data_IF_113640196924
#
_entry.id   IF_113640196924
#
_cell.length_a   1.000
_cell.length_b   1.000
_cell.length_c   1.000
_cell.angle_alpha   90.00
_cell.angle_beta   90.00
_cell.angle_gamma   90.00
#
_symmetry.space_group_name_H-M   'P 1'
#
loop_
_entity.id
_entity.type
_entity.pdbx_description
1 polymer ?
#
# COMPACT_ATOMS: atom_id res chain seq x y z
N UNK A 1 50.49 -38.56 33.35
CA UNK A 1 50.32 -37.80 34.69
C UNK A 1 49.88 -36.01 34.49
N UNK A 2 48.82 -35.42 34.86
CA UNK A 2 48.84 -34.49 35.95
C UNK A 2 47.29 -34.31 35.72
N UNK A 3 46.73 -34.88 36.91
CA UNK A 3 45.27 -34.43 37.18
C UNK A 3 45.11 -32.78 37.38
N UNK A 4 43.59 -32.68 37.10
CA UNK A 4 43.44 -31.00 37.33
C UNK A 4 41.71 -31.32 37.11
N UNK A 5 41.69 -30.55 38.50
CA UNK A 5 40.09 -30.89 39.27
C UNK A 5 38.85 -30.35 38.59
N UNK A 6 37.85 -30.72 38.69
CA UNK A 6 36.38 -29.61 38.56
C UNK A 6 36.43 -29.34 39.80
N UNK A 7 35.38 -28.18 39.47
CA UNK A 7 35.56 -26.63 40.24
C UNK A 7 33.79 -26.90 39.70
N UNK A 8 32.75 -27.37 40.84
CA UNK A 8 31.18 -27.53 40.26
C UNK A 8 30.54 -25.59 40.67
N UNK A 9 30.28 -24.90 39.92
CA UNK A 9 29.83 -23.76 39.99
C UNK A 9 28.13 -24.51 40.40
N UNK A 10 27.24 -23.61 42.17
CA UNK A 10 26.00 -23.56 42.02
C UNK A 10 25.01 -22.65 40.72
N UNK A 11 24.31 -23.06 40.70
CA UNK A 11 23.17 -22.36 40.09
C UNK A 11 22.42 -21.82 41.64
N UNK A 12 22.12 -20.48 41.72
CA UNK A 12 21.69 -19.95 42.74
C UNK A 12 20.28 -19.43 42.24
N UNK A 13 19.31 -20.65 42.51
CA UNK A 13 17.86 -20.20 42.01
C UNK A 13 17.31 -18.96 42.67
N UNK A 14 17.36 -17.51 42.35
CA UNK A 14 16.31 -16.33 42.76
C UNK A 14 14.98 -16.35 42.68
N UNK A 15 14.56 -16.75 43.24
CA UNK A 15 12.94 -16.47 43.60
C UNK A 15 12.40 -15.28 43.95
N UNK A 16 12.12 -14.51 42.72
CA UNK A 16 11.48 -13.32 42.92
C UNK A 16 10.29 -13.31 43.62
N UNK A 17 9.85 -12.82 44.76
CA UNK A 17 8.27 -13.23 44.91
C UNK A 17 7.65 -11.42 44.89
N UNK A 18 6.89 -11.28 43.50
CA UNK A 18 5.93 -10.40 43.01
C UNK A 18 4.86 -10.00 44.59
N UNK A 19 5.62 -8.77 44.79
CA UNK A 19 4.80 -8.49 46.26
C UNK A 19 3.59 -7.57 45.48
N UNK A 20 1.99 -7.75 45.54
CA UNK A 20 1.05 -6.88 45.04
C UNK A 20 0.65 -6.06 46.10
N UNK A 21 1.45 -4.60 45.37
CA UNK A 21 1.51 -3.77 46.22
C UNK A 21 -0.08 -2.91 45.67
N UNK A 22 -1.14 -3.57 46.10
CA UNK A 22 -2.80 -2.33 46.26
C UNK A 22 -2.17 -0.82 46.84
N UNK A 23 -2.58 0.01 45.14
CA UNK A 23 -2.43 1.72 45.67
C UNK A 23 -3.58 1.90 46.07
N UNK A 24 -4.44 2.49 47.12
CA UNK A 24 -5.35 2.48 47.63
C UNK A 24 -5.88 4.26 46.32
N UNK A 25 -7.15 3.70 46.41
CA UNK A 25 -8.48 4.92 45.35
C UNK A 25 -8.11 6.13 46.76
N UNK A 26 -7.42 6.89 46.89
CA UNK A 26 -7.39 8.32 47.12
C UNK A 26 -7.88 9.30 45.77
N UNK A 27 -9.37 9.40 45.85
CA UNK A 27 -10.21 10.45 45.37
C UNK A 27 -9.41 11.69 45.36
N UNK A 28 -9.30 12.04 43.83
CA UNK A 28 -8.79 13.35 43.51
C UNK A 28 -10.09 13.68 42.02
N UNK A 29 -10.65 14.52 42.22
CA UNK A 29 -11.52 14.92 40.93
C UNK A 29 -10.79 15.58 40.10
N UNK A 30 -10.09 14.54 39.04
CA UNK A 30 -9.08 15.18 37.81
C UNK A 30 -9.48 14.64 37.03
N UNK A 31 -9.61 15.61 35.75
CA UNK A 31 -9.54 14.93 34.33
C UNK A 31 -9.58 13.17 34.13
N UNK A 32 -10.51 12.94 33.49
CA UNK A 32 -10.21 11.52 32.62
C UNK A 32 -9.62 12.01 31.28
N UNK A 33 -8.64 10.82 31.65
CA UNK A 33 -7.64 11.26 30.19
C UNK A 33 -8.22 10.22 29.18
N UNK A 34 -8.39 11.51 28.09
CA UNK A 34 -8.99 10.82 26.70
C UNK A 34 -7.52 10.01 26.44
N UNK A 35 -7.87 9.20 25.80
CA UNK A 35 -6.69 8.13 24.55
C UNK A 35 -7.62 7.89 23.32
N UNK A 36 -6.68 7.99 22.84
CA UNK A 36 -7.36 6.72 21.31
C UNK A 36 -6.03 5.79 20.88
N UNK A 37 -6.26 4.75 20.59
CA UNK A 37 -5.21 3.65 20.64
C UNK A 37 -4.38 3.10 21.48
N UNK A 38 -4.87 3.37 23.03
CA UNK A 38 -3.79 3.38 24.57
C UNK A 38 -3.18 4.68 24.71
N UNK A 39 -3.32 5.38 23.53
CA UNK A 39 -2.14 6.73 23.60
C UNK A 39 -2.75 7.93 24.47
N UNK A 40 -2.33 8.74 25.00
CA UNK A 40 -2.88 9.40 26.12
C UNK A 40 -3.11 11.32 24.94
N UNK A 41 -4.17 11.70 25.09
CA UNK A 41 -4.74 12.61 23.12
C UNK A 41 -5.30 13.79 23.90
N UNK A 42 -5.48 15.03 22.92
CA UNK A 42 -6.19 15.76 23.80
C UNK A 42 -7.80 15.56 23.57
N UNK A 43 -8.58 15.99 24.57
CA UNK A 43 -10.04 15.69 24.71
C UNK A 43 -11.29 16.34 23.55
N UNK A 44 -10.53 17.09 22.75
CA UNK A 44 -10.78 17.82 21.34
C UNK A 44 -10.17 17.01 20.15
N UNK A 45 -9.81 16.00 19.96
CA UNK A 45 -9.19 14.92 19.08
C UNK A 45 -10.11 13.98 19.15
N UNK A 46 -10.51 13.26 20.36
CA UNK A 46 -11.51 11.89 20.25
C UNK A 46 -12.52 12.37 20.78
N UNK A 47 -12.98 13.47 20.96
CA UNK A 47 -14.77 14.34 21.38
C UNK A 47 -15.51 13.79 19.54
N UNK A 48 -16.70 13.68 20.05
CA UNK A 48 -17.59 13.88 19.00
C UNK A 48 -17.99 15.22 18.31
N UNK A 49 -17.23 16.65 18.80
CA UNK A 49 -17.55 18.07 18.30
C UNK A 49 -16.54 18.30 17.45
N UNK A 50 -16.58 19.50 16.66
CA UNK A 50 -15.81 20.21 15.62
C UNK A 50 -14.25 20.18 16.13
N UNK A 51 -13.03 20.37 15.61
CA UNK A 51 -11.82 20.42 16.08
C UNK A 51 -11.86 22.11 16.42
N UNK A 52 -11.64 22.79 17.27
CA UNK A 52 -11.51 23.96 17.69
C UNK A 52 -10.52 24.78 17.74
N UNK A 53 -9.87 26.03 17.78
CA UNK A 53 -8.31 26.22 18.64
C UNK A 53 -7.98 27.07 17.21
N UNK A 54 -6.41 27.53 17.44
CA UNK A 54 -5.72 28.31 16.60
C UNK A 54 -4.78 27.34 15.68
N UNK A 55 -5.24 27.73 14.50
CA UNK A 55 -3.97 27.50 13.39
C UNK A 55 -2.40 27.70 13.65
N UNK A 56 -1.86 27.50 14.60
CA UNK A 56 -0.67 28.03 15.33
C UNK A 56 -0.10 26.80 15.65
N UNK A 57 1.46 26.40 15.51
CA UNK A 57 2.55 25.56 16.43
C UNK A 57 3.06 24.40 15.14
N UNK A 58 4.26 23.67 15.59
CA UNK A 58 4.53 23.00 14.66
C UNK A 58 4.43 21.96 14.31
N UNK A 59 4.04 20.99 13.39
CA UNK A 59 3.89 20.07 13.09
C UNK A 59 4.68 18.96 12.02
N UNK A 60 4.51 17.84 12.07
CA UNK A 60 5.10 16.74 11.28
C UNK A 60 4.57 16.34 10.10
N UNK A 61 4.96 16.35 9.07
CA UNK A 61 4.12 15.96 8.09
C UNK A 61 5.03 14.27 7.34
N UNK A 62 4.30 13.53 7.09
CA UNK A 62 5.02 12.05 6.50
C UNK A 62 4.57 11.52 5.44
N UNK A 63 5.96 11.55 4.10
CA UNK A 63 4.98 10.75 2.90
C UNK A 63 6.35 9.92 2.57
N UNK A 64 5.90 8.69 1.58
CA UNK A 64 6.21 7.41 1.60
C UNK A 64 7.18 7.76 0.16
N UNK A 65 8.52 8.01 -0.18
CA UNK A 65 9.11 7.81 -0.86
C UNK A 65 9.11 9.26 -2.24
N UNK A 66 8.70 10.28 -1.98
CA UNK A 66 8.46 11.27 -2.34
C UNK A 66 9.37 12.61 -2.17
N UNK A 67 10.60 12.59 -1.26
CA UNK A 67 11.06 13.47 -1.09
C UNK A 67 12.40 13.48 -2.05
N UNK A 68 12.75 12.51 -2.80
CA UNK A 68 13.56 12.41 -3.21
C UNK A 68 13.43 13.15 -4.82
N UNK A 69 12.08 12.62 -4.85
CA UNK A 69 11.64 12.88 -6.47
C UNK A 69 10.97 14.22 -6.48
N UNK A 70 10.14 14.77 -5.51
CA UNK A 70 9.30 16.02 -5.90
C UNK A 70 9.55 16.80 -4.52
N UNK A 71 10.73 16.76 -3.89
CA UNK A 71 11.65 18.04 -2.94
C UNK A 71 10.67 19.02 -3.15
N UNK A 72 10.82 19.93 -4.16
CA UNK A 72 10.61 21.10 -5.08
C UNK A 72 9.51 21.15 -4.85
N UNK A 73 8.12 20.71 -5.43
CA UNK A 73 6.96 21.08 -5.02
C UNK A 73 6.65 20.93 -3.71
N UNK A 74 6.98 19.63 -2.97
CA UNK A 74 6.36 19.26 -1.74
C UNK A 74 6.76 20.92 -0.45
N UNK A 75 8.18 21.43 -0.96
CA UNK A 75 8.70 22.22 -0.05
C UNK A 75 8.17 23.43 -0.38
N UNK A 76 7.01 23.78 -1.68
CA UNK A 76 6.91 24.83 -2.20
C UNK A 76 5.07 24.69 -1.61
N UNK A 77 4.28 24.10 -1.77
CA UNK A 77 3.46 23.78 -0.45
C UNK A 77 3.58 23.91 0.49
N UNK A 78 4.59 23.60 1.31
CA UNK A 78 4.89 23.32 2.38
C UNK A 78 5.16 25.11 2.95
N UNK A 79 6.01 25.73 2.30
CA UNK A 79 5.90 27.09 2.33
C UNK A 79 4.86 28.56 1.90
N UNK A 80 3.81 27.80 0.79
CA UNK A 80 2.76 28.75 0.91
C UNK A 80 1.38 28.21 2.05
N UNK A 81 2.05 27.46 2.39
CA UNK A 81 1.06 26.98 3.54
C UNK A 81 1.47 27.81 4.89
N UNK A 82 2.46 28.14 5.04
CA UNK A 82 2.81 28.74 6.73
C UNK A 82 3.26 30.10 6.09
N UNK A 83 3.31 30.20 4.78
CA UNK A 83 2.50 31.76 4.66
C UNK A 83 1.09 32.15 4.68
N UNK A 84 0.52 31.20 4.36
CA UNK A 84 -0.97 31.57 4.29
C UNK A 84 -1.65 31.64 5.75
N UNK A 85 -0.81 30.52 6.89
CA UNK A 85 -0.93 30.68 8.06
C UNK A 85 0.46 31.16 8.98
N UNK A 86 0.40 31.99 9.16
CA UNK A 86 1.69 32.90 10.15
C UNK A 86 1.27 32.25 11.49
N UNK A 87 3.00 31.73 11.79
CA UNK A 87 3.21 30.84 13.19
C UNK A 87 2.49 29.63 13.23
N UNK A 88 2.71 28.77 12.06
CA UNK A 88 3.24 27.68 11.63
C UNK A 88 4.41 26.95 11.31
N UNK A 89 4.81 25.39 11.52
CA UNK A 89 5.93 25.39 10.79
C UNK A 89 5.67 23.78 11.06
N UNK A 90 5.77 22.84 9.38
CA UNK A 90 5.78 21.77 8.75
C UNK A 90 7.00 21.37 8.96
N UNK A 91 7.54 20.24 9.80
CA UNK A 91 8.69 19.14 9.55
C UNK A 91 8.42 18.38 8.43
N UNK A 92 8.85 18.17 7.19
CA UNK A 92 8.60 17.25 5.79
C UNK A 92 9.55 15.87 6.53
N UNK A 93 9.22 14.65 6.86
CA UNK A 93 9.63 13.37 6.55
C UNK A 93 9.43 12.48 5.82
N UNK A 94 10.26 11.52 5.29
CA UNK A 94 9.77 10.51 4.08
C UNK A 94 10.51 9.22 4.61
N UNK A 95 9.39 8.39 4.66
CA UNK A 95 9.36 6.87 4.52
C UNK A 95 9.84 6.41 3.55
N UNK A 96 11.00 5.31 3.54
CA UNK A 96 10.90 4.68 2.15
C UNK A 96 10.22 3.60 1.31
N UNK A 97 8.82 3.75 2.12
CA UNK A 97 7.54 2.95 1.63
C UNK A 97 7.85 1.54 1.00
N UNK A 98 8.69 1.22 1.87
CA UNK A 98 8.86 -0.46 1.46
C UNK A 98 7.95 -1.55 1.73
N UNK A 99 7.97 -2.62 2.00
CA UNK A 99 7.08 -3.84 2.17
C UNK A 99 7.03 -3.83 4.05
N UNK A 100 7.33 -2.99 4.22
CA UNK A 100 7.55 -2.66 5.73
C UNK A 100 6.58 -1.80 6.38
N UNK A 101 6.38 -1.09 5.51
CA UNK A 101 5.76 0.81 5.57
C UNK A 101 4.83 0.16 6.27
N UNK A 102 3.82 -0.11 6.61
CA UNK A 102 2.21 -0.74 7.35
C UNK A 102 3.18 -1.12 8.88
N UNK A 103 4.15 -2.14 8.87
CA UNK A 103 4.28 -2.47 9.89
C UNK A 103 5.10 -1.36 10.91
N UNK A 104 5.87 -0.62 10.63
CA UNK A 104 6.63 0.48 11.23
C UNK A 104 5.57 1.45 11.51
N UNK A 105 4.62 1.98 10.82
CA UNK A 105 3.70 2.43 10.87
C UNK A 105 2.94 2.20 12.32
N UNK A 106 2.71 1.17 12.27
CA UNK A 106 1.70 0.35 13.19
C UNK A 106 2.30 0.81 14.48
N UNK A 107 3.88 0.21 14.23
CA UNK A 107 4.59 0.51 15.53
C UNK A 107 4.84 1.54 16.48
N UNK A 108 4.74 2.53 15.31
CA UNK A 108 4.94 3.61 15.63
C UNK A 108 3.67 4.84 16.17
N UNK A 109 2.81 3.96 15.89
CA UNK A 109 1.47 4.47 16.74
C UNK A 109 1.02 3.30 18.01
N UNK A 110 1.66 2.19 18.23
CA UNK A 110 1.74 1.91 19.13
C UNK A 110 2.65 2.71 19.99
N UNK A 111 3.60 2.98 19.76
CA UNK A 111 4.76 4.12 20.46
C UNK A 111 3.82 5.06 20.97
N UNK A 112 3.16 5.60 20.34
CA UNK A 112 2.74 7.00 20.19
C UNK A 112 3.46 8.19 19.53
N UNK A 113 3.94 7.93 18.57
CA UNK A 113 5.06 8.36 18.07
C UNK A 113 4.44 9.43 16.53
N UNK A 114 3.34 8.71 16.09
CA UNK A 114 2.85 8.96 15.34
C UNK A 114 3.39 10.85 14.58
N UNK A 115 3.38 10.53 13.13
CA UNK A 115 3.58 11.77 12.57
C UNK A 115 2.16 12.69 12.38
N UNK A 116 2.21 13.98 12.77
CA UNK A 116 0.53 14.56 12.68
C UNK A 116 0.11 14.29 11.85
N UNK A 117 1.00 14.33 10.35
CA UNK A 117 0.18 14.22 9.16
C UNK A 117 0.60 13.20 8.36
N UNK A 118 0.23 12.34 7.83
CA UNK A 118 0.35 10.66 6.97
C UNK A 118 0.16 11.17 5.89
N UNK A 119 0.73 10.51 4.95
CA UNK A 119 0.73 9.50 3.75
C UNK A 119 0.42 7.90 4.01
N UNK A 120 -1.07 7.90 3.76
CA UNK A 120 -1.63 6.36 3.86
C UNK A 120 -1.96 5.57 2.82
N UNK A 121 -1.75 4.47 3.01
CA UNK A 121 -2.11 3.40 1.89
C UNK A 121 -3.43 2.98 2.27
N UNK A 122 -4.69 2.08 1.99
CA UNK A 122 -5.64 1.44 2.11
C UNK A 122 -5.57 0.78 3.36
N UNK A 123 -4.29 -0.09 3.30
CA UNK A 123 -4.34 -1.31 4.30
C UNK A 123 -3.73 -0.90 5.93
N UNK A 124 -2.37 0.63 5.86
CA UNK A 124 -2.19 1.02 6.75
C UNK A 124 -3.56 1.74 7.35
N UNK A 125 -4.38 2.64 6.78
CA UNK A 125 -5.28 3.43 6.87
C UNK A 125 -6.64 2.25 7.81
N UNK A 126 -6.69 0.96 7.00
CA UNK A 126 -7.51 0.46 7.90
C UNK A 126 -6.90 -0.20 9.01
N UNK A 127 -5.87 -0.51 9.48
CA UNK A 127 -5.47 -1.13 10.58
C UNK A 127 -5.28 0.03 11.58
N UNK A 128 -5.10 1.49 11.48
CA UNK A 128 -4.93 2.95 12.18
C UNK A 128 -5.76 2.88 12.50
N UNK A 129 -7.25 3.24 11.56
CA UNK A 129 -8.46 3.37 11.67
C UNK A 129 -9.07 2.25 12.82
N UNK A 130 -9.00 0.88 12.89
CA UNK A 130 -9.69 -0.37 13.47
C UNK A 130 -8.80 0.41 14.52
N UNK A 131 -7.54 0.41 15.14
CA UNK A 131 -7.07 0.72 16.60
C UNK A 131 -7.09 1.82 17.08
N UNK A 132 -7.89 2.96 16.04
CA UNK A 132 -8.35 4.53 16.80
C UNK A 132 -7.14 5.65 17.18
N UNK A 133 -6.02 5.42 16.43
CA UNK A 133 -4.50 5.94 16.13
C UNK A 133 -5.16 7.48 15.29
N UNK A 134 -5.92 7.04 14.55
CA UNK A 134 -5.99 8.77 13.85
C UNK A 134 -7.91 9.14 13.85
N UNK A 135 -7.67 10.22 13.65
CA UNK A 135 -8.74 11.18 13.94
C UNK A 135 -10.09 11.28 12.79
N UNK A 136 -10.83 11.40 13.41
CA UNK A 136 -12.05 11.07 12.51
C UNK A 136 -12.58 12.81 12.18
N UNK A 137 -12.13 12.53 10.41
CA UNK A 137 -11.96 13.93 10.15
C UNK A 137 -13.34 14.45 9.72
N UNK A 138 -14.02 13.61 9.40
CA UNK A 138 -15.74 13.78 9.12
C UNK A 138 -16.20 14.27 10.37
N UNK A 139 -16.07 14.37 11.41
CA UNK A 139 -16.57 14.87 12.69
C UNK A 139 -16.06 16.20 13.06
N UNK A 140 -14.52 15.92 12.90
CA UNK A 140 -13.96 17.26 13.39
C UNK A 140 -13.84 18.31 11.76
N UNK A 141 -14.24 18.45 10.70
CA UNK A 141 -14.91 18.88 9.80
C UNK A 141 -15.98 17.74 9.21
N UNK A 142 -17.11 18.55 9.42
CA UNK A 142 -18.40 17.80 8.49
C UNK A 142 -18.12 18.02 7.08
N UNK A 143 -17.30 19.66 6.71
CA UNK A 143 -16.91 20.22 5.37
C UNK A 143 -16.38 19.72 4.25
N UNK A 144 -15.11 18.58 5.31
CA UNK A 144 -14.05 18.03 4.75
C UNK A 144 -14.38 17.22 2.96
N UNK A 145 -15.36 16.42 3.30
CA UNK A 145 -15.53 15.51 1.92
C UNK A 145 -16.11 16.60 0.88
N UNK A 146 -16.79 17.70 0.89
CA UNK A 146 -17.28 18.26 -0.24
C UNK A 146 -16.90 18.51 -1.25
N UNK A 147 -15.07 18.83 -1.52
CA UNK A 147 -14.38 18.99 -2.69
C UNK A 147 -14.16 17.38 -3.14
N UNK A 148 -13.95 16.53 -2.53
CA UNK A 148 -14.19 15.53 -3.53
C UNK A 148 -15.28 14.40 -4.35
N UNK A 149 -14.43 13.43 -4.90
CA UNK A 149 -15.39 13.26 -6.09
C UNK A 149 -16.41 11.97 -5.17
N UNK A 150 -17.28 11.92 -5.30
CA UNK A 150 -18.79 11.51 -4.29
C UNK A 150 -18.06 9.69 -4.45
N UNK A 151 -17.78 9.02 -5.07
CA UNK A 151 -16.82 7.48 -5.15
C UNK A 151 -15.50 7.71 -4.64
N UNK A 152 -14.77 8.57 -4.71
CA UNK A 152 -13.50 8.68 -3.98
C UNK A 152 -13.41 8.82 -2.52
N UNK A 153 -14.70 10.06 -2.29
CA UNK A 153 -15.38 10.01 -0.88
C UNK A 153 -15.88 8.75 -0.04
N UNK A 154 -16.59 7.95 -0.35
CA UNK A 154 -16.88 6.77 -0.05
C UNK A 154 -16.52 5.70 0.21
N UNK A 155 -15.64 5.53 -0.91
CA UNK A 155 -14.25 4.27 -0.72
C UNK A 155 -13.24 5.08 0.45
N UNK A 156 -13.24 6.02 1.03
CA UNK A 156 -12.08 6.60 2.32
C UNK A 156 -12.84 6.46 3.50
N UNK A 157 -14.03 5.68 3.61
CA UNK A 157 -14.46 5.42 4.39
C UNK A 157 -14.04 3.46 5.36
N UNK A 158 -13.18 4.10 6.37
CA UNK A 158 -12.98 2.42 7.36
C UNK A 158 -13.94 2.81 8.67
N UNK A 159 -13.76 1.06 8.78
CA UNK A 159 -14.32 0.57 10.03
C UNK A 159 -13.68 0.69 11.49
N UNK A 160 -13.81 1.46 12.36
CA UNK A 160 -13.63 1.13 13.93
C UNK A 160 -13.03 -0.16 14.47
N UNK A 161 -12.64 -0.60 15.46
CA UNK A 161 -13.32 -1.73 16.59
C UNK A 161 -13.95 -2.29 16.81
N UNK A 162 -15.25 -1.23 16.86
CA UNK A 162 -17.31 -1.28 17.00
C UNK A 162 -17.43 -1.83 15.69
N UNK A 163 -16.94 -1.39 14.22
CA UNK A 163 -17.68 -1.78 12.97
C UNK A 163 -18.07 -0.84 12.51
N UNK A 164 -18.13 0.63 13.09
CA UNK A 164 -19.00 1.81 12.65
C UNK A 164 -17.76 2.37 11.78
N UNK A 165 -18.25 2.83 11.16
CA UNK A 165 -17.94 3.70 9.42
C UNK A 165 -17.53 4.62 9.80
N UNK A 166 -15.98 5.67 9.94
CA UNK A 166 -15.41 6.76 9.97
C UNK A 166 -14.80 7.09 8.71
N UNK A 167 -14.85 8.06 8.76
CA UNK A 167 -14.16 8.89 8.13
C UNK A 167 -12.72 9.46 8.51
N UNK A 168 -11.68 8.88 8.34
CA UNK A 168 -10.27 9.02 9.42
C UNK A 168 -9.23 9.14 8.14
N UNK A 169 -9.58 9.99 6.73
CA UNK A 169 -8.41 9.59 5.91
C UNK A 169 -9.40 10.96 4.72
N UNK A 170 -8.28 11.71 4.20
CA UNK A 170 -9.06 12.54 3.12
C UNK A 170 -8.14 11.76 1.58
N UNK A 171 -8.79 11.58 0.99
CA UNK A 171 -8.45 11.19 -0.54
C UNK A 171 -7.82 11.84 -1.38
N UNK A 172 -6.48 11.77 -1.45
CA UNK A 172 -5.27 12.87 -1.89
C UNK A 172 -4.67 12.69 -3.64
N UNK A 173 -4.50 11.37 -3.99
CA UNK A 173 -4.56 10.90 -5.63
C UNK A 173 -4.76 9.52 -5.75
N UNK A 174 -5.11 9.25 -7.24
CA UNK A 174 -5.07 7.99 -7.43
C UNK A 174 -4.28 7.76 -8.72
N UNK A 175 -4.41 6.17 -9.40
CA UNK A 175 -3.57 5.88 -10.26
C UNK A 175 -4.73 4.26 -10.49
N UNK A 176 -4.32 4.27 -11.65
CA UNK A 176 -4.53 2.69 -12.15
C UNK A 176 -3.13 1.66 -12.10
N UNK A 177 -3.30 0.80 -12.96
CA UNK A 177 -2.87 -0.39 -13.02
C UNK A 177 -2.44 -0.73 -14.19
N UNK A 178 -1.31 -0.47 -14.78
CA UNK A 178 -1.09 -1.09 -16.07
C UNK A 178 0.21 -2.40 -16.29
N UNK A 179 0.18 -2.85 -17.49
CA UNK A 179 1.36 -3.46 -17.97
C UNK A 179 2.52 -2.71 -18.13
N UNK A 180 3.34 -2.63 -17.83
CA UNK A 180 4.79 -1.98 -18.51
C UNK A 180 5.80 -3.01 -18.61
N UNK A 181 5.80 -3.25 -20.09
CA UNK A 181 7.00 -4.29 -20.83
C UNK A 181 7.73 -3.91 -21.88
N UNK A 182 9.04 -4.62 -21.80
CA UNK A 182 10.19 -4.69 -22.67
C UNK A 182 9.11 -5.06 -24.42
N UNK A 183 9.21 -4.35 -25.30
CA UNK A 183 8.44 -5.01 -26.61
C UNK A 183 9.61 -6.17 -27.45
N UNK A 184 11.06 -5.25 -26.96
CA UNK A 184 11.72 -6.36 -27.56
C UNK A 184 12.25 -7.49 -26.90
N UNK A 185 12.14 -8.03 -25.84
CA UNK A 185 11.94 -9.22 -24.86
C UNK A 185 10.77 -9.73 -25.25
N UNK A 186 9.69 -9.08 -25.42
CA UNK A 186 8.08 -9.63 -26.19
C UNK A 186 8.38 -10.84 -27.39
N UNK A 187 8.89 -9.89 -28.27
CA UNK A 187 9.73 -9.81 -29.85
C UNK A 187 10.19 -11.50 -29.77
N UNK A 188 11.51 -11.62 -29.02
CA UNK A 188 12.35 -12.29 -28.97
C UNK A 188 11.79 -13.45 -28.24
N UNK A 189 10.81 -13.67 -28.09
CA UNK A 189 9.63 -14.62 -27.39
C UNK A 189 8.65 -15.59 -28.16
N UNK A 190 8.69 -14.66 -29.49
CA UNK A 190 7.23 -15.17 -29.83
C UNK A 190 6.01 -14.08 -29.71
N UNK A 191 6.40 -13.09 -28.45
CA UNK A 191 5.22 -12.73 -28.47
C UNK A 191 5.06 -11.33 -29.20
N UNK A 192 3.61 -11.21 -29.62
CA UNK A 192 3.32 -9.51 -30.34
C UNK A 192 2.78 -8.71 -29.36
N UNK A 193 3.71 -7.58 -29.42
CA UNK A 193 3.62 -6.71 -27.81
C UNK A 193 2.00 -5.63 -28.16
N UNK A 194 1.74 -5.81 -29.12
CA UNK A 194 0.49 -4.98 -29.54
C UNK A 194 -0.90 -5.64 -28.93
N UNK A 195 -0.90 -6.78 -28.51
CA UNK A 195 -1.67 -7.74 -28.07
C UNK A 195 -1.41 -7.98 -26.86
N UNK A 196 -1.44 -7.17 -25.48
CA UNK A 196 -0.98 -7.64 -24.58
C UNK A 196 -2.15 -8.59 -23.72
N UNK A 197 -1.84 -9.55 -22.89
CA UNK A 197 -2.66 -10.40 -22.82
C UNK A 197 -4.04 -10.07 -21.50
N UNK A 198 -5.12 -10.17 -21.74
CA UNK A 198 -6.50 -10.02 -21.13
C UNK A 198 -6.62 -10.99 -20.37
N UNK A 199 -6.16 -11.63 -19.89
CA UNK A 199 -6.10 -12.60 -18.80
C UNK A 199 -5.09 -13.25 -17.79
N UNK A 200 -5.30 -13.42 -16.01
CA UNK A 200 -3.52 -13.72 -15.27
C UNK A 200 -3.71 -14.63 -16.11
N UNK A 201 -4.12 -15.72 -16.92
CA UNK A 201 -3.28 -16.77 -17.01
C UNK A 201 -2.98 -17.21 -18.57
N UNK A 202 -3.78 -16.19 -19.27
CA UNK A 202 -3.08 -15.43 -20.26
C UNK A 202 -1.66 -14.68 -20.26
N UNK A 203 -1.18 -13.99 -18.76
CA UNK A 203 -0.03 -13.37 -19.05
C UNK A 203 1.08 -14.45 -18.51
N UNK A 204 0.52 -15.81 -17.77
CA UNK A 204 1.51 -16.67 -17.37
C UNK A 204 1.66 -17.25 -18.50
N UNK A 205 1.00 -17.30 -19.84
CA UNK A 205 1.43 -18.79 -20.89
C UNK A 205 2.43 -17.56 -21.31
N UNK A 206 2.33 -16.35 -21.39
CA UNK A 206 3.58 -15.54 -21.93
C UNK A 206 5.00 -15.55 -21.26
N UNK A 207 4.64 -15.82 -19.47
CA UNK A 207 5.62 -15.68 -18.83
C UNK A 207 6.49 -17.38 -19.20
N UNK A 208 5.71 -18.65 -19.77
CA UNK A 208 6.44 -19.67 -19.87
C UNK A 208 7.03 -19.13 -21.37
N UNK A 209 6.40 -18.90 -22.15
CA UNK A 209 7.14 -18.58 -23.53
C UNK A 209 8.74 -17.67 -23.50
N UNK A 210 8.66 -16.36 -22.63
CA UNK A 210 9.79 -16.12 -22.69
C UNK A 210 10.89 -16.92 -21.53
N UNK A 211 10.28 -18.16 -20.32
CA UNK A 211 11.29 -18.59 -19.54
C UNK A 211 11.81 -19.79 -21.12
N UNK A 212 11.52 -20.44 -21.78
CA UNK A 212 11.72 -21.05 -22.36
C UNK A 212 12.99 -20.87 -23.94
N UNK A 213 12.44 -18.95 -24.37
CA UNK A 213 12.85 -18.54 -25.01
C UNK A 213 14.50 -18.16 -24.51
N UNK A 214 14.18 -17.25 -23.16
CA UNK A 214 15.32 -16.63 -22.88
C UNK A 214 16.59 -17.59 -22.18
N UNK A 215 16.36 -18.77 -21.73
CA UNK A 215 17.07 -20.19 -21.32
C UNK A 215 18.50 -18.93 -20.61
N UNK A 216 17.32 -18.02 -19.11
CA UNK A 216 17.91 -17.84 -18.18
C UNK A 216 19.06 -16.40 -18.56
N UNK A 217 18.74 -16.08 -19.59
CA UNK A 217 19.74 -14.93 -19.66
C UNK A 217 18.90 -13.65 -19.87
N UNK A 218 17.82 -13.75 -19.77
CA UNK A 218 16.47 -12.74 -19.03
C UNK A 218 15.45 -13.23 -18.30
N UNK A 219 14.54 -12.93 -17.89
CA UNK A 219 13.36 -13.19 -16.71
C UNK A 219 12.06 -12.66 -17.48
N UNK A 220 11.00 -13.42 -17.28
CA UNK A 220 9.84 -12.63 -17.41
C UNK A 220 9.47 -11.54 -16.47
N UNK A 221 9.28 -11.83 -15.14
CA UNK A 221 8.83 -11.07 -13.97
C UNK A 221 10.13 -11.41 -12.69
N UNK A 222 9.50 -10.95 -11.62
CA UNK A 222 10.15 -11.03 -10.28
C UNK A 222 9.52 -12.20 -9.78
N UNK A 223 9.75 -13.14 -8.40
CA UNK A 223 9.30 -14.57 -8.14
C UNK A 223 8.51 -14.55 -6.86
N UNK A 224 8.51 -13.18 -5.58
CA UNK A 224 8.04 -12.68 -4.91
C UNK A 224 6.86 -12.89 -5.10
N UNK A 225 5.65 -13.01 -4.89
CA UNK A 225 3.72 -13.08 -5.09
C UNK A 225 3.51 -11.83 -4.04
N UNK A 226 3.85 -11.34 -3.25
CA UNK A 226 3.55 -10.73 -1.87
C UNK A 226 2.49 -9.52 -2.91
N UNK A 227 2.79 -8.52 -3.42
CA UNK A 227 1.85 -8.19 -4.23
C UNK A 227 0.95 -8.62 -5.47
N UNK A 228 1.35 -9.87 -5.76
CA UNK A 228 0.65 -10.23 -6.85
C UNK A 228 -0.64 -11.19 -6.05
N UNK A 229 -0.74 -11.60 -5.02
CA UNK A 229 -1.80 -12.56 -4.62
C UNK A 229 -2.81 -11.32 -4.34
N UNK A 230 -3.04 -10.47 -3.80
CA UNK A 230 -3.82 -9.11 -3.61
C UNK A 230 -4.65 -9.14 -5.11
N UNK A 231 -4.25 -8.66 -5.62
CA UNK A 231 -4.23 -8.29 -6.98
C UNK A 231 -4.97 -8.63 -8.01
N UNK A 232 -4.12 -10.06 -8.11
CA UNK A 232 -4.39 -11.43 -9.31
C UNK A 232 -5.95 -12.11 -8.18
N UNK A 233 -5.99 -12.41 -7.29
CA UNK A 233 -7.49 -12.66 -6.57
C UNK A 233 -8.13 -11.79 -7.14
N UNK A 234 -8.09 -10.62 -6.86
CA UNK A 234 -9.16 -9.59 -6.97
C UNK A 234 -9.63 -9.27 -8.52
N UNK A 235 -8.70 -9.36 -9.50
CA UNK A 235 -8.98 -9.35 -10.87
C UNK A 235 -9.48 -10.52 -11.35
N UNK A 236 -8.95 -12.13 -10.60
CA UNK A 236 -9.78 -13.26 -10.85
C UNK A 236 -11.22 -13.37 -10.40
N UNK A 237 -11.89 -12.19 -9.41
CA UNK A 237 -13.01 -12.12 -8.51
C UNK A 237 -12.83 -13.67 -7.76
N UNK A 238 -11.72 -13.86 -7.24
CA UNK A 238 -11.43 -14.95 -6.10
C UNK A 238 -11.90 -14.06 -4.68
N UNK A 239 -12.45 -14.26 -4.10
CA UNK A 239 -13.38 -14.17 -2.23
C UNK A 239 -11.88 -14.82 -1.82
N UNK A 240 -11.13 -13.09 -1.11
CA UNK A 240 -10.13 -13.97 -0.30
C UNK A 240 -10.86 -14.12 1.31
N UNK A 241 -11.58 -13.33 1.65
CA UNK A 241 -12.58 -14.03 3.33
C UNK A 241 -13.87 -13.70 2.33
N UNK A 242 -14.86 -13.91 3.55
CA UNK A 242 -16.07 -14.62 3.89
C UNK A 242 -16.44 -12.90 4.05
N UNK A 243 -17.95 -12.88 3.66
CA UNK A 243 -18.72 -11.44 3.51
C UNK A 243 -18.59 -10.72 5.26
N UNK A 244 -18.65 -11.35 6.00
CA UNK A 244 -18.38 -10.49 7.39
C UNK A 244 -16.79 -10.79 7.71
N UNK A 245 -16.28 -10.71 6.64
CA UNK A 245 -14.43 -11.05 7.12
C UNK A 245 -13.40 -11.93 8.11
N UNK A 246 -14.75 -12.46 8.56
CA UNK A 246 -14.10 -13.57 9.95
C UNK A 246 -13.55 -14.94 9.64
N UNK A 247 -13.68 -15.08 7.90
CA UNK A 247 -12.33 -16.18 7.36
C UNK A 247 -12.04 -15.99 5.82
N UNK A 248 -11.23 -16.71 6.34
CA UNK A 248 -10.55 -17.02 4.89
C UNK A 248 -11.22 -17.82 4.10
N UNK A 249 -11.58 -17.96 2.56
CA UNK A 249 -12.53 -18.57 2.04
C UNK A 249 -11.65 -18.93 0.29
N UNK A 250 -10.60 -18.54 0.18
CA UNK A 250 -9.76 -18.46 -1.12
C UNK A 250 -9.55 -20.15 -1.58
N UNK A 251 -9.53 -20.65 -0.57
CA UNK A 251 -8.98 -22.73 -0.84
C UNK A 251 -10.13 -22.69 -1.86
N UNK A 252 -11.68 -22.47 -1.36
CA UNK A 252 -12.87 -22.67 -2.10
C UNK A 252 -13.25 -22.27 -3.64
N UNK A 253 -12.57 -21.61 -3.97
CA UNK A 253 -12.02 -21.57 -5.36
C UNK A 253 -10.91 -22.58 -5.64
N UNK A 254 -11.57 -23.16 -7.10
CA UNK A 254 -10.11 -24.46 -7.96
C UNK A 254 -9.53 -23.26 -8.73
N UNK A 255 -9.40 -21.86 -9.12
CA UNK A 255 -8.55 -21.21 -9.57
C UNK A 255 -7.36 -20.89 -9.09
N UNK A 256 -7.93 -20.67 -7.46
CA UNK A 256 -6.74 -20.46 -6.22
C UNK A 256 -5.19 -21.19 -6.77
N UNK A 257 -6.09 -22.77 -6.92
CA UNK A 257 -4.80 -23.67 -6.33
C UNK A 257 -4.54 -24.00 -8.34
N UNK A 258 -5.05 -23.54 -8.92
CA UNK A 258 -4.27 -23.18 -10.55
C UNK A 258 -3.52 -22.46 -10.61
N UNK A 259 -3.49 -20.78 -10.01
CA UNK A 259 -2.65 -19.97 -9.56
C UNK A 259 -1.42 -20.52 -9.15
N UNK A 260 -1.62 -20.82 -7.81
CA UNK A 260 -0.32 -21.29 -7.30
C UNK A 260 0.74 -22.43 -8.05
N UNK A 261 -0.10 -23.73 -8.81
CA UNK A 261 0.92 -24.45 -9.29
C UNK A 261 1.25 -23.68 -11.09
N UNK A 262 0.74 -22.65 -11.50
CA UNK A 262 1.41 -21.84 -12.00
C UNK A 262 2.70 -20.69 -11.99
N UNK A 263 2.33 -20.43 -10.76
CA UNK A 263 3.92 -19.58 -9.98
C UNK A 263 4.99 -20.87 -9.62
N UNK A 264 4.58 -21.93 -8.94
CA UNK A 264 5.66 -23.05 -8.88
C UNK A 264 6.20 -23.75 -10.55
N UNK A 265 5.10 -23.57 -11.36
CA UNK A 265 5.98 -24.10 -12.40
C UNK A 265 6.72 -23.04 -13.39
N UNK A 266 6.66 -21.68 -12.68
CA UNK A 266 7.03 -20.44 -13.50
C UNK A 266 8.06 -20.56 -13.08
N UNK A 267 8.38 -21.07 -11.67
CA UNK A 267 9.44 -20.60 -11.19
C UNK A 267 10.36 -21.56 -10.97
N UNK A 268 10.13 -23.00 -11.32
CA UNK A 268 11.21 -24.11 -11.73
C UNK A 268 11.45 -24.06 -13.02
N UNK A 269 10.63 -23.12 -14.04
CA UNK A 269 11.09 -23.24 -15.82
C UNK A 269 12.21 -22.13 -15.73
N UNK A 270 12.28 -21.31 -14.77
CA UNK A 270 13.26 -19.76 -14.84
C UNK A 270 12.55 -18.76 -15.57
N UNK A 271 11.14 -18.66 -15.69
CA UNK A 271 10.47 -17.67 -15.63
C UNK A 271 10.95 -16.34 -14.78
N UNK A 272 11.58 -16.72 -13.82
CA UNK A 272 11.90 -15.83 -12.69
C UNK A 272 12.89 -16.21 -12.23
N UNK A 273 14.07 -14.59 -11.33
CA UNK A 273 15.22 -15.27 -10.48
C UNK A 273 15.12 -16.18 -9.69
N UNK A 274 16.04 -16.82 -8.86
CA UNK A 274 15.55 -18.10 -8.10
C UNK A 274 16.22 -17.23 -6.83
N UNK A 275 16.50 -16.49 -6.79
CA UNK A 275 17.15 -15.48 -5.81
C UNK A 275 15.85 -14.67 -5.19
N UNK A 276 15.17 -13.95 -6.17
CA UNK A 276 14.13 -13.03 -6.05
C UNK A 276 13.08 -13.17 -5.37
N UNK A 277 13.21 -14.69 -5.13
CA UNK A 277 11.92 -15.01 -4.27
C UNK A 277 11.86 -14.79 -2.57
N UNK A 278 13.83 -14.62 -1.85
CA UNK A 278 13.72 -13.86 -0.42
C UNK A 278 13.56 -12.54 -0.34
N UNK A 279 13.99 -11.95 -1.53
CA UNK A 279 14.66 -10.77 -1.45
C UNK A 279 13.16 -9.67 -2.09
N UNK A 280 13.53 -8.35 -2.08
CA UNK A 280 12.07 -7.47 -2.72
C UNK A 280 11.97 -7.87 -3.93
N UNK A 281 10.26 -7.90 -4.18
CA UNK A 281 9.90 -8.23 -5.67
C UNK A 281 10.25 -7.27 -6.79
N UNK A 282 10.95 -5.88 -6.34
CA UNK A 282 10.61 -4.85 -6.76
C UNK A 282 12.03 -5.13 -8.67
N UNK A 283 11.12 -5.06 -9.57
CA UNK A 283 10.97 -5.37 -10.84
C UNK A 283 12.60 -4.41 -11.74
N UNK A 284 12.65 -2.92 -10.76
CA UNK A 284 12.47 -1.69 -11.20
C UNK A 284 14.54 -1.87 -12.00
N UNK A 285 15.37 -2.09 -11.32
CA UNK A 285 16.84 -2.69 -11.49
C UNK A 285 17.25 -3.61 -12.52
N UNK A 286 16.55 -4.71 -12.31
CA UNK A 286 16.71 -5.54 -13.63
C UNK A 286 15.91 -5.23 -14.73
N UNK A 287 14.68 -4.38 -14.68
CA UNK A 287 14.05 -3.90 -15.88
C UNK A 287 14.93 -2.93 -16.71
N UNK A 288 15.77 -2.39 -16.06
CA UNK A 288 16.38 -0.66 -16.50
C UNK A 288 17.43 -1.49 -17.24
N UNK A 289 18.39 -2.81 -16.78
CA UNK A 289 19.28 -3.18 -17.34
C UNK A 289 18.67 -4.31 -18.41
N UNK A 290 17.51 -4.19 -19.12
CA UNK A 290 17.21 -5.32 -20.50
C UNK A 290 16.62 -6.51 -19.40
N UNK A 291 16.95 -7.14 -17.92
CA UNK A 291 17.32 -8.58 -18.13
C UNK A 291 15.54 -8.87 -17.55
N UNK A 292 14.29 -8.19 -17.33
CA UNK A 292 12.87 -8.54 -17.04
C UNK A 292 12.40 -7.79 -18.43
N UNK A 293 11.21 -8.71 -18.79
CA UNK A 293 10.48 -8.45 -19.81
C UNK A 293 9.14 -8.13 -19.05
N UNK A 294 8.71 -8.07 -18.08
CA UNK A 294 7.55 -7.62 -17.18
C UNK A 294 8.04 -6.68 -16.20
N UNK A 295 7.96 -5.54 -16.56
CA UNK A 295 8.29 -4.07 -15.26
C UNK A 295 7.24 -4.41 -14.30
N UNK A 296 7.26 -2.71 -13.38
CA UNK A 296 6.08 -2.33 -12.56
C UNK A 296 5.11 -2.10 -13.11
N UNK A 297 3.76 -2.67 -12.41
CA UNK A 297 2.37 -2.21 -12.84
C UNK A 297 2.12 -1.05 -12.10
N UNK A 298 2.89 -0.28 -11.53
CA UNK A 298 2.75 1.38 -11.32
C UNK A 298 2.75 2.43 -12.57
N UNK A 299 1.89 2.88 -13.12
CA UNK A 299 1.67 3.72 -14.25
C UNK A 299 3.07 5.10 -14.01
N UNK A 300 3.09 5.45 -12.74
CA UNK A 300 4.57 6.60 -12.99
C UNK A 300 5.48 5.58 -12.95
N UNK A 301 6.19 4.20 -13.18
CA UNK A 301 7.03 3.81 -13.17
C UNK A 301 7.63 4.13 -14.38
N UNK A 302 7.34 4.60 -15.89
CA UNK A 302 7.36 4.85 -17.02
C UNK A 302 8.89 6.12 -16.91
N UNK A 303 8.36 6.83 -15.30
CA UNK A 303 9.44 7.89 -15.22
C UNK A 303 10.61 7.27 -14.56
N UNK A 304 10.84 6.46 -14.06
CA UNK A 304 12.12 5.41 -13.42
C UNK A 304 13.12 4.78 -14.54
N UNK A 305 12.21 4.24 -15.57
CA UNK A 305 12.88 3.54 -17.01
C UNK A 305 13.58 4.72 -17.38
N UNK A 306 12.47 5.95 -17.99
CA UNK A 306 13.01 7.00 -18.77
C UNK A 306 14.34 7.72 -18.10
N UNK A 307 14.57 8.03 -16.83
CA UNK A 307 15.56 8.68 -16.08
C UNK A 307 16.72 7.74 -15.83
N UNK A 308 16.86 6.71 -15.83
CA UNK A 308 17.66 5.26 -15.16
C UNK A 308 18.34 4.54 -16.81
N UNK A 309 17.38 4.60 -17.82
CA UNK A 309 17.93 3.54 -18.73
C UNK A 309 17.12 3.92 -20.27
N UNK A 310 17.39 5.58 -21.01
CA UNK A 310 16.81 5.81 -22.01
C UNK A 310 16.56 4.84 -23.60
N UNK A 311 17.87 3.97 -22.94
CA UNK A 311 17.79 2.90 -24.61
C UNK A 311 16.48 1.83 -24.20
N UNK A 312 16.38 1.24 -22.71
CA UNK A 312 15.35 0.36 -22.61
C UNK A 312 14.23 1.50 -22.49
N UNK A 313 13.98 2.67 -22.12
CA UNK A 313 12.82 3.02 -21.74
C UNK A 313 12.13 3.23 -23.91
N UNK A 314 13.08 3.32 -24.74
CA UNK A 314 12.51 3.70 -26.54
C UNK A 314 12.16 2.39 -26.63
N UNK A 315 12.43 0.80 -25.64
CA UNK A 315 11.76 -0.36 -26.37
C UNK A 315 10.88 -0.64 -24.79
N UNK A 316 9.79 0.57 -24.19
CA UNK A 316 9.16 0.30 -23.22
C UNK A 316 7.53 0.38 -23.93
N UNK A 317 6.76 -0.61 -23.83
CA UNK A 317 5.37 -0.22 -23.57
C UNK A 317 4.72 -0.04 -22.76
N UNK A 318 3.50 0.39 -22.46
CA UNK A 318 2.24 0.16 -21.75
C UNK A 318 1.43 -0.42 -22.21
N UNK A 319 0.75 -1.55 -21.81
CA UNK A 319 -0.96 -2.24 -22.38
C UNK A 319 -1.78 -1.86 -20.69
N UNK A 320 -2.70 -2.46 -21.05
CA UNK A 320 -3.53 -2.90 -20.11
C UNK A 320 -3.70 -4.30 -19.38
N UNK A 321 -3.15 -3.87 -17.74
CA UNK A 321 -3.33 -4.94 -17.05
C UNK A 321 -4.68 -5.85 -17.56
N UNK A 322 -4.40 -7.09 -17.43
CA UNK A 322 -5.69 -8.50 -17.06
C UNK A 322 -6.81 -7.74 -16.38
N UNK A 323 -7.67 -7.78 -16.87
CA UNK A 323 -9.43 -7.49 -15.93
C UNK A 323 -9.86 -9.07 -15.56
N UNK A 324 -9.48 -10.57 -16.14
CA UNK A 324 -10.25 -11.42 -15.88
C UNK A 324 -11.42 -11.17 -15.94
N UNK A 325 -12.33 -12.27 -14.40
CA UNK A 325 -13.55 -12.14 -14.45
C UNK A 325 -13.98 -11.27 -13.72
N UNK A 326 -13.27 -10.04 -13.46
CA UNK A 326 -13.75 -8.85 -13.03
C UNK A 326 -13.92 -7.68 -13.85
N UNK A 327 -13.68 -7.77 -14.84
CA UNK A 327 -13.70 -7.13 -16.02
C UNK A 327 -13.46 -5.47 -15.98
N UNK A 328 -13.01 -5.27 -14.79
CA UNK A 328 -12.09 -3.78 -14.41
C UNK A 328 -11.29 -3.92 -13.28
N UNK A 329 -10.53 -2.77 -13.17
CA UNK A 329 -9.68 -2.30 -12.35
C UNK A 329 -10.56 -2.48 -10.67
N UNK A 330 -9.49 -2.83 -9.38
CA UNK A 330 -9.37 -2.39 -8.29
C UNK A 330 -8.71 -1.18 -7.86
N UNK A 331 -8.37 -0.36 -6.91
CA UNK A 331 -8.22 0.32 -6.56
C UNK A 331 -8.42 0.86 -5.12
N UNK A 332 -7.46 1.75 -4.37
CA UNK A 332 -7.89 3.07 -3.86
C UNK A 332 -7.08 4.09 -3.66
N UNK A 333 -7.41 5.35 -3.79
CA UNK A 333 -6.41 6.37 -3.65
C UNK A 333 -5.28 6.42 -2.79
N UNK A 334 -4.13 7.26 -2.82
CA UNK A 334 -3.65 7.42 -1.68
C UNK A 334 -4.35 8.56 -0.71
N UNK A 335 -3.80 8.35 0.49
CA UNK A 335 -4.57 9.09 1.76
C UNK A 335 -3.73 9.99 2.69
N UNK A 336 -4.67 11.02 2.75
CA UNK A 336 -3.78 11.81 4.18
C UNK A 336 -4.31 11.99 5.48
N UNK A 337 -3.92 11.50 5.97
CA UNK A 337 -4.58 11.31 7.57
C UNK A 337 -3.97 12.59 8.72
N UNK A 338 -4.58 12.44 9.78
CA UNK A 338 -3.94 13.45 10.97
C UNK A 338 -4.02 12.03 12.17
N UNK A 339 -2.84 12.24 13.03
CA UNK A 339 -2.80 11.63 14.02
C UNK A 339 -3.77 11.56 14.74
N UNK A 340 -4.51 10.69 15.73
CA UNK A 340 -5.36 11.10 17.04
C UNK A 340 -4.21 11.50 17.99
N UNK A 341 -2.73 11.45 18.07
CA UNK A 341 -1.74 11.94 19.03
C UNK A 341 -1.31 13.62 18.45
N UNK A 342 -1.66 14.06 17.50
CA UNK A 342 -1.43 15.29 17.49
C UNK A 342 -1.58 16.27 18.81
N UNK A 343 -0.63 17.42 18.95
CA UNK A 343 -0.61 18.01 20.02
C UNK A 343 -1.19 19.40 19.34
N UNK A 344 -1.39 19.77 17.65
CA UNK A 344 -1.32 20.59 17.22
C UNK A 344 -2.26 20.42 16.28
N UNK A 345 -3.50 19.57 16.26
CA UNK A 345 -4.44 18.80 15.73
C UNK A 345 -5.04 19.90 14.73
N UNK A 346 -5.85 21.24 14.99
CA UNK A 346 -6.24 22.19 14.34
C UNK A 346 -5.19 22.67 13.25
N UNK A 347 -3.83 22.92 13.36
CA UNK A 347 -2.81 22.47 12.38
C UNK A 347 -2.58 21.55 11.23
N UNK A 348 -2.99 20.14 11.68
CA UNK A 348 -2.57 19.40 11.01
C UNK A 348 -3.70 19.32 10.31
N UNK A 349 -4.67 19.87 10.84
CA UNK A 349 -6.09 19.11 9.84
C UNK A 349 -5.73 20.38 8.63
N UNK A 350 -5.77 21.57 8.94
CA UNK A 350 -5.38 22.51 8.16
C UNK A 350 -4.42 22.48 6.90
N UNK A 351 -3.92 21.88 7.03
CA UNK A 351 -2.30 21.27 6.58
C UNK A 351 -2.96 20.45 5.65
N UNK A 352 -3.76 19.51 6.31
CA UNK A 352 -4.04 18.05 5.56
C UNK A 352 -5.20 18.34 4.56
N UNK A 353 -5.67 19.53 4.52
CA UNK A 353 -6.88 19.96 3.71
C UNK A 353 -6.10 21.05 2.55
N UNK A 354 -5.43 21.21 3.05
CA UNK A 354 -4.22 22.28 2.23
C UNK A 354 -4.12 21.42 1.31
N UNK A 355 -3.02 20.74 1.21
CA UNK A 355 -2.48 19.69 0.91
C UNK A 355 -3.16 18.98 -0.10
N UNK A 356 -4.53 18.42 0.52
CA UNK A 356 -5.74 17.81 -0.69
C UNK A 356 -6.59 18.69 -1.26
N UNK A 357 -6.53 19.91 -1.30
CA UNK A 357 -7.34 20.87 -1.81
C UNK A 357 -6.96 20.96 -3.60
N UNK A 358 -7.91 21.19 -4.00
CA UNK A 358 -8.31 21.04 -6.13
C UNK A 358 -7.01 21.47 -6.90
N UNK A 359 -6.65 22.74 -5.67
CA UNK A 359 -4.82 23.44 -6.40
C UNK A 359 -3.98 22.44 -6.90
N UNK A 360 -3.79 22.17 -5.90
CA UNK A 360 -2.44 21.80 -4.70
C UNK A 360 -2.44 19.78 -5.41
N UNK A 361 -3.55 19.01 -6.17
CA UNK A 361 -3.78 18.18 -6.28
C UNK A 361 -3.56 17.76 -7.74
N UNK A 362 -4.08 19.13 -8.27
CA UNK A 362 -4.05 19.43 -9.76
C UNK A 362 -2.47 19.73 -10.19
N UNK A 363 -1.96 20.75 -9.52
CA UNK A 363 -0.83 20.92 -9.54
C UNK A 363 0.47 19.58 -9.84
N UNK A 364 0.65 18.94 -8.50
CA UNK A 364 1.18 17.92 -8.53
C UNK A 364 0.74 16.66 -10.00
N UNK A 365 -0.37 16.25 -10.21
CA UNK A 365 -0.90 15.36 -10.89
C UNK A 365 -0.16 16.09 -12.91
N UNK A 366 -0.16 17.38 -12.83
CA UNK A 366 0.07 17.77 -14.16
C UNK A 366 1.80 17.34 -14.03
N UNK A 367 2.03 16.87 -13.19
CA UNK A 367 3.67 17.00 -13.12
C UNK A 367 4.09 15.87 -14.79
N UNK A 368 4.70 16.42 -15.26
CA UNK A 368 5.44 15.70 -16.46
C UNK A 368 5.61 14.14 -15.83
N UNK A 369 6.39 14.04 -15.04
CA UNK A 369 7.14 13.05 -14.58
C UNK A 369 6.15 11.71 -13.71
N UNK A 370 5.09 12.46 -13.25
CA UNK A 370 3.79 10.84 -13.10
C UNK A 370 2.60 10.84 -13.61
N UNK A 371 2.45 9.53 -13.02
CA UNK A 371 0.54 9.15 -14.09
C UNK A 371 -0.34 8.87 -12.47
N UNK A 372 -0.60 10.25 -12.12
CA UNK A 372 -1.79 9.98 -10.93
C UNK A 372 -2.97 11.08 -11.51
N UNK A 373 -4.12 10.57 -10.88
CA UNK A 373 -5.27 11.65 -10.80
C UNK A 373 -5.57 12.29 -9.47
N UNK A 374 -6.06 13.44 -9.17
CA UNK A 374 -6.54 14.03 -8.77
C UNK A 374 -7.61 13.62 -8.27
N UNK A 375 -8.32 13.49 -6.81
CA UNK A 375 -9.13 12.72 -6.20
C UNK A 375 -10.81 13.77 -6.16
N UNK A 376 -10.29 15.19 -6.12
CA UNK A 376 -11.34 16.32 -5.96
C UNK A 376 -11.92 16.20 -7.71
N UNK A 377 -13.67 16.43 -7.41
CA UNK A 377 -14.51 16.84 -8.10
C UNK A 377 -13.55 18.04 -9.35
N UNK A 378 -13.60 19.65 -8.71
CA UNK A 378 -13.03 20.53 -9.90
C UNK A 378 -11.51 20.15 -10.57
N UNK A 379 -10.40 19.51 -10.41
CA UNK A 379 -9.61 19.01 -10.45
C UNK A 379 -9.66 17.93 -11.60
N UNK A 380 -10.98 16.68 -11.03
CA UNK A 380 -10.69 15.51 -12.25
C UNK A 380 -11.66 16.29 -13.61
N UNK A 381 -12.20 17.39 -13.50
CA UNK A 381 -13.03 18.19 -14.75
C UNK A 381 -11.68 19.16 -15.47
N UNK A 382 -10.34 19.24 -14.82
CA UNK A 382 -9.44 19.84 -15.76
C UNK A 382 -9.52 19.21 -17.01
N UNK A 383 -9.57 19.91 -18.17
CA UNK A 383 -9.03 19.39 -19.80
C UNK A 383 -7.68 18.70 -19.39
N UNK A 384 -6.85 18.65 -18.92
CA UNK A 384 -5.54 17.79 -18.85
C UNK A 384 -5.69 16.35 -18.38
N UNK A 385 -6.71 16.12 -17.88
CA UNK A 385 -7.00 14.41 -16.83
C UNK A 385 -7.90 14.33 -18.34
N UNK A 386 -9.20 15.00 -19.27
CA UNK A 386 -9.94 14.75 -19.87
C UNK A 386 -9.00 14.59 -21.45
N UNK A 387 -8.52 14.89 -21.74
CA UNK A 387 -7.54 14.92 -23.43
C UNK A 387 -6.28 14.19 -23.21
N UNK A 388 -6.08 13.21 -22.93
CA UNK A 388 -4.74 12.64 -23.03
C UNK A 388 -4.22 12.31 -24.74
N UNK A 389 -3.37 13.27 -24.82
CA UNK A 389 -2.70 13.02 -26.19
C UNK A 389 -1.61 12.42 -26.51
N UNK A 390 -0.33 11.76 -27.56
CA UNK A 390 0.62 11.56 -27.81
C UNK A 390 0.70 9.89 -27.63
N UNK A 391 2.17 9.20 -28.09
CA UNK A 391 1.92 7.21 -28.39
C UNK A 391 3.16 7.26 -27.12
N UNK A 392 4.13 8.26 -26.63
CA UNK A 392 4.92 7.87 -25.52
C UNK A 392 4.43 7.02 -24.71
N UNK A 393 5.84 6.44 -24.02
CA UNK A 393 4.72 5.49 -22.82
C UNK A 393 4.05 6.38 -21.34
N UNK A 394 4.58 7.75 -21.46
CA UNK A 394 3.69 7.88 -20.40
C UNK A 394 2.15 8.61 -20.81
N UNK A 395 2.27 8.54 -22.00
CA UNK A 395 1.01 9.26 -22.62
C UNK A 395 -0.35 7.77 -22.56
N UNK A 396 0.52 6.91 -22.98
CA UNK A 396 -0.49 5.21 -23.18
C UNK A 396 -0.21 5.30 -21.92
N UNK A 397 -0.27 5.32 -21.00
CA UNK A 397 -0.26 4.72 -19.72
C UNK A 397 -1.60 6.06 -18.27
N UNK A 398 -1.48 7.05 -18.72
CA UNK A 398 -2.21 8.06 -19.12
C UNK A 398 -3.39 8.05 -19.06
N UNK A 399 -3.79 7.75 -20.57
CA UNK A 399 -4.76 7.09 -21.35
C UNK A 399 -4.88 5.67 -20.97
N UNK A 400 -4.54 4.73 -20.42
CA UNK A 400 -5.02 3.95 -19.95
C UNK A 400 -5.94 3.53 -18.69
N UNK A 401 -5.06 4.52 -17.89
CA UNK A 401 -5.33 5.00 -16.32
C UNK A 401 -6.73 5.61 -16.17
N UNK A 402 -7.14 6.69 -17.31
CA UNK A 402 -8.07 7.75 -17.63
C UNK A 402 -9.33 6.94 -18.01
N UNK A 403 -8.66 5.94 -18.83
CA UNK A 403 -10.42 4.81 -18.83
C UNK A 403 -10.84 4.01 -17.80
N UNK A 404 -9.53 3.20 -17.36
CA UNK A 404 -9.71 2.45 -16.12
C UNK A 404 -10.85 3.42 -14.91
N UNK A 405 -10.47 5.25 -14.69
CA UNK A 405 -10.95 5.29 -13.41
C UNK A 405 -12.18 5.43 -13.86
N UNK A 406 -13.04 5.39 -14.84
CA UNK A 406 -14.57 5.34 -15.25
C UNK A 406 -15.19 4.35 -14.65
N UNK A 407 -14.69 3.05 -14.73
CA UNK A 407 -15.04 1.94 -13.79
C UNK A 407 -14.44 0.79 -12.67
N UNK A 408 -13.35 2.09 -12.45
CA UNK A 408 -12.30 1.17 -11.35
C UNK A 408 -13.61 1.41 -10.16
N UNK A 409 -13.53 0.48 -9.18
CA UNK A 409 -14.25 0.29 -7.74
C UNK A 409 -12.87 -0.12 -6.36
N UNK A 410 -13.63 0.20 -5.55
CA UNK A 410 -12.82 0.19 -3.85
C UNK A 410 -12.25 -1.33 -4.35
N UNK A 411 -10.78 -1.99 -3.79
CA UNK A 411 -10.86 -3.54 -3.77
C UNK A 411 -11.92 -3.98 -2.61
N UNK A 412 -12.31 -5.26 -3.55
CA UNK A 412 -13.42 -6.24 -2.46
C UNK A 412 -12.84 -6.49 -1.12
N UNK A 413 -11.78 -6.36 -0.71
CA UNK A 413 -10.59 -6.75 0.60
C UNK A 413 -9.21 -6.72 0.59
N UNK A 414 -9.62 -6.03 1.90
CA UNK A 414 -8.28 -5.53 2.34
C UNK A 414 -7.93 -6.72 3.77
N UNK A 415 -6.56 -7.17 3.17
CA UNK A 415 -6.11 -8.21 4.42
C UNK A 415 -5.24 -7.70 4.82
N UNK A 416 -5.21 -8.46 5.90
CA UNK A 416 -4.01 -7.79 6.93
C UNK A 416 -2.82 -8.14 6.81
N UNK A 417 -1.50 -7.47 7.22
CA UNK A 417 -0.17 -7.89 6.39
C UNK A 417 0.42 -9.11 7.31
N UNK A 418 -0.37 -9.58 8.15
CA UNK A 418 0.05 -11.12 9.15
C UNK A 418 -0.72 -12.50 8.37
N UNK A 419 -1.92 -12.03 7.96
CA UNK A 419 -2.57 -12.58 6.63
C UNK A 419 -1.83 -13.05 5.75
N UNK A 420 -1.31 -11.64 5.14
CA UNK A 420 -0.75 -11.45 3.82
C UNK A 420 0.34 -12.82 3.34
N UNK A 421 1.43 -11.73 4.51
CA UNK A 421 2.36 -12.94 4.99
C UNK A 421 2.50 -14.27 5.04
N UNK A 422 1.27 -14.79 5.83
CA UNK A 422 0.77 -16.32 5.69
C UNK A 422 0.75 -16.75 4.53
N UNK A 423 -0.33 -16.03 3.56
CA UNK A 423 -0.46 -16.57 2.25
C UNK A 423 0.99 -16.75 1.56
N UNK A 424 1.82 -15.85 1.29
CA UNK A 424 2.81 -15.41 0.54
C UNK A 424 3.21 -16.69 0.70
N UNK A 425 4.11 -17.27 1.79
CA UNK A 425 5.15 -18.19 2.57
C UNK A 425 4.56 -19.49 2.52
N UNK A 426 3.63 -19.87 2.37
CA UNK A 426 2.79 -21.05 1.61
C UNK A 426 3.09 -21.52 0.33
N UNK A 427 2.69 -20.63 -0.64
CA UNK A 427 3.19 -20.06 -2.03
C UNK A 427 4.40 -20.36 -2.22
N UNK A 428 5.28 -19.58 -1.43
CA UNK A 428 6.77 -19.90 -1.68
C UNK A 428 7.16 -21.14 -1.58
N UNK A 429 6.24 -21.78 -0.51
CA UNK A 429 6.88 -23.32 -0.39
C UNK A 429 6.56 -24.32 -1.87
N UNK A 430 5.09 -23.97 -2.20
CA UNK A 430 5.32 -24.55 -3.49
C UNK A 430 5.84 -23.90 -4.59
N UNK A 431 5.97 -22.82 -4.58
CA UNK A 431 7.71 -22.49 -5.93
C UNK A 431 8.62 -23.24 -5.75
N UNK A 432 9.07 -23.34 -4.17
CA UNK A 432 10.34 -24.02 -3.92
C UNK A 432 9.75 -25.85 -4.42
N UNK A 433 9.02 -26.29 -4.36
CA UNK A 433 8.67 -27.49 -4.65
C UNK A 433 8.42 -28.08 -3.51
N UNK A 434 8.88 -27.93 -2.39
CA UNK A 434 8.38 -28.61 -0.67
C UNK A 434 7.20 -28.71 -0.61
N UNK A 435 6.17 -28.07 -1.01
CA UNK A 435 4.59 -28.48 -0.84
C UNK A 435 3.87 -28.54 -2.51
N UNK A 436 2.79 -29.25 -2.22
CA UNK A 436 1.76 -29.35 -3.80
C UNK A 436 1.19 -27.91 -3.41
N UNK A 437 0.58 -27.47 -4.79
CA UNK A 437 -0.07 -25.92 -5.01
C UNK A 437 -1.37 -26.51 -4.28
N UNK A 438 -2.06 -27.70 -4.51
CA UNK A 438 -3.36 -27.95 -3.10
C UNK A 438 -2.96 -28.08 -1.81
N UNK A 439 -1.82 -29.02 -1.44
CA UNK A 439 -1.61 -28.45 -0.17
C UNK A 439 -0.85 -27.01 0.62
N UNK A 440 -0.18 -26.11 -0.56
CA UNK A 440 -0.02 -24.92 0.54
C UNK A 440 -1.18 -23.64 0.13
N UNK A 441 -2.21 -24.18 -0.70
CA UNK A 441 -3.58 -23.65 -0.62
C UNK A 441 -4.42 -23.66 0.73
N UNK A 442 -4.36 -25.37 1.11
CA UNK A 442 -4.85 -25.66 1.99
C UNK A 442 -4.66 -24.95 3.41
N UNK A 443 -3.20 -25.22 3.34
CA UNK A 443 -2.73 -24.46 4.35
C UNK A 443 -2.47 -23.26 4.19
N UNK A 444 -2.21 -22.47 3.61
CA UNK A 444 -2.58 -20.92 3.99
C UNK A 444 -4.03 -20.39 4.45
N UNK A 445 -4.95 -21.27 3.56
CA UNK A 445 -6.36 -21.23 4.40
C UNK A 445 -6.19 -21.00 5.65
N UNK A 446 -5.98 -22.61 6.33
CA UNK A 446 -6.04 -22.68 7.97
C UNK A 446 -5.08 -21.60 8.57
N UNK A 447 -3.76 -21.65 8.09
CA UNK A 447 -2.87 -20.51 8.89
C UNK A 447 -3.78 -18.37 8.74
N UNK A 448 -4.58 -17.74 8.07
CA UNK A 448 -4.77 -17.14 7.78
C UNK A 448 -6.56 -17.18 8.61
N UNK A 449 -7.15 -18.61 8.44
CA UNK A 449 -7.99 -18.23 9.89
C UNK A 449 -7.74 -18.78 10.86
N UNK A 450 -6.91 -19.10 11.31
CA UNK A 450 -5.94 -18.74 12.75
C UNK A 450 -5.29 -17.45 13.55
N UNK A 451 -5.19 -16.85 12.35
CA UNK A 451 -4.68 -15.15 12.44
C UNK A 451 -6.27 -14.19 12.57
N UNK A 452 -7.21 -14.66 12.17
CA UNK A 452 -7.77 -13.98 11.75
C UNK A 452 -9.13 -14.01 13.02
N UNK A 453 -9.23 -15.16 13.78
CA UNK A 453 -9.69 -15.64 15.22
C UNK A 453 -9.11 -14.84 16.08
N UNK A 454 -7.47 -14.54 15.52
CA UNK A 454 -6.36 -14.15 16.98
C UNK A 454 -6.90 -12.21 16.99
N UNK A 455 -7.39 -11.92 15.48
CA UNK A 455 -7.71 -10.73 15.24
C UNK A 455 -9.12 -9.98 16.02
N UNK A 456 -10.49 -11.05 15.87
CA UNK A 456 -11.41 -10.99 16.44
C UNK A 456 -11.60 -11.26 17.91
#
# INVERSE_FOLDING_TARGET
MRTGRLTGSMVGIIVLTLTAAGCGLSGSSGDSDSTAGGCNVDKGNVGSGKLTGDVKGGITFQTTNLKKDFGSFFNGVIKSFEKAHPGTSVKWIDDPGDSTFTQRTVADAQACTLPDVLNLNAETATSLTKAGYLLNLGVKDPSVGKPFVPAFWKSSTFKDASGSALHTVLPWYTGGIVLTYNTDLLKKAGIDPAKPPTTIFGLFADYEKIAKSAKGKYYATMANPIWRIPADFDQMNIKTLSSDGKSAVFADDPRTTQWVAWMAKLYKEGAMPKDSLSSSNDPSTPYTQGKVAYGSTNPSYVRFVKQNSPSVYAKTAVGQQPFDALGHTTGAPQYISVAATSKHAPVALAFAEYLTNAENQTAWAKDPDVVIFPTTTTSLNDPFFQKVSGDDPFAQARKLVADQLKTTTAYQTVISPAVQTAIVSQVQLAMQGKKSAAQAVKDAQAKANELLKQAG
#
